data_IF_669873162402
#
_entry.id   IF_669873162402
#
_cell.length_a   1.000
_cell.length_b   1.000
_cell.length_c   1.000
_cell.angle_alpha   90.00
_cell.angle_beta   90.00
_cell.angle_gamma   90.00
#
_symmetry.space_group_name_H-M   'P 1'
#
loop_
_entity.id
_entity.type
_entity.pdbx_description
1 polymer ?
#
# COMPACT_ATOMS: atom_id res chain seq x y z
N UNK A 1 -1.35 -11.06 0.07
CA UNK A 1 -1.71 -9.46 0.41
C UNK A 1 -2.90 -8.69 0.59
N UNK A 2 -2.88 -7.55 1.67
CA UNK A 2 -4.27 -6.71 1.78
C UNK A 2 -4.17 -5.59 0.52
N UNK A 3 -5.23 -5.20 -0.25
CA UNK A 3 -5.45 -4.48 -0.68
C UNK A 3 -6.09 -3.40 -0.45
N UNK A 4 -6.37 -2.16 -0.52
CA UNK A 4 -7.15 -1.19 -0.40
C UNK A 4 -8.08 -0.64 -1.88
N UNK A 5 -9.25 -0.68 -1.25
CA UNK A 5 -10.29 -0.41 -2.06
C UNK A 5 -11.49 -0.22 -1.73
N UNK A 6 -12.39 1.02 -2.58
CA UNK A 6 -13.54 1.53 -2.85
C UNK A 6 -14.89 0.58 -2.71
N UNK A 7 -15.66 0.45 -1.85
CA UNK A 7 -17.04 -0.28 -1.89
C UNK A 7 -17.71 0.17 -3.13
N UNK A 8 -18.52 -0.31 -4.09
CA UNK A 8 -19.13 -0.10 -5.06
C UNK A 8 -20.56 -0.51 -4.65
N UNK A 9 -20.79 -1.40 -4.36
CA UNK A 9 -22.11 -1.77 -3.66
C UNK A 9 -21.91 -3.33 -2.64
N UNK A 10 -22.57 -3.71 -1.85
CA UNK A 10 -22.24 -4.72 -0.69
C UNK A 10 -21.05 -5.87 -1.11
N UNK A 11 -21.32 -5.95 -2.54
CA UNK A 11 -20.31 -7.44 -3.09
C UNK A 11 -19.19 -7.15 -3.67
N UNK A 12 -19.23 -6.05 -4.01
CA UNK A 12 -18.39 -5.39 -5.22
C UNK A 12 -17.34 -3.81 -4.65
N UNK A 13 -16.09 -4.03 -4.80
CA UNK A 13 -15.06 -2.95 -4.37
C UNK A 13 -14.03 -3.13 -5.36
N UNK A 14 -13.92 -1.50 -5.60
CA UNK A 14 -12.75 -1.31 -6.83
C UNK A 14 -11.53 -1.12 -6.26
N UNK A 15 -10.66 -1.55 -6.30
CA UNK A 15 -8.67 -1.26 -6.06
C UNK A 15 -8.45 0.08 -6.34
N UNK A 16 -7.95 0.71 -5.31
CA UNK A 16 -7.67 1.77 -5.17
C UNK A 16 -6.05 1.80 -5.10
N UNK A 17 -5.16 1.24 -4.11
CA UNK A 17 -4.01 1.04 -3.90
C UNK A 17 -3.39 0.07 -5.37
N UNK A 18 -2.16 0.23 -5.61
CA UNK A 18 -1.00 -0.56 -6.54
C UNK A 18 -0.96 -1.80 -6.17
N UNK A 19 -1.43 -2.66 -6.13
CA UNK A 19 -0.98 -3.95 -5.56
C UNK A 19 0.14 -4.76 -6.55
N UNK A 20 0.95 -5.57 -5.56
CA UNK A 20 2.17 -6.07 -6.06
C UNK A 20 1.79 -6.95 -7.03
N UNK A 21 3.24 -6.68 -7.79
CA UNK A 21 3.03 -7.83 -9.56
C UNK A 21 2.72 -9.21 -8.84
N UNK A 22 3.41 -9.57 -8.10
CA UNK A 22 2.84 -10.67 -7.39
C UNK A 22 1.74 -11.62 -6.98
N UNK A 23 0.72 -10.21 -7.13
CA UNK A 23 -1.17 -10.45 -7.03
C UNK A 23 -1.68 -10.89 -7.65
N UNK A 24 -1.33 -10.65 -9.11
CA UNK A 24 -2.20 -11.10 -10.19
C UNK A 24 -3.03 -10.15 -10.49
N UNK A 25 -2.80 -9.17 -9.50
CA UNK A 25 -3.94 -8.05 -9.40
C UNK A 25 -3.74 -6.84 -10.28
N UNK A 26 -4.60 -5.65 -10.41
CA UNK A 26 -4.23 -4.48 -10.65
C UNK A 26 -4.88 -3.25 -10.46
N UNK A 27 -4.81 -2.25 -10.60
CA UNK A 27 -5.45 -0.74 -9.70
C UNK A 27 -6.00 -0.74 -11.14
N UNK A 28 -7.32 -0.24 -10.52
CA UNK A 28 -8.76 0.30 -10.73
C UNK A 28 -9.82 -1.06 -11.31
N UNK A 29 -9.07 -2.57 -10.85
CA UNK A 29 -9.74 -3.62 -10.93
C UNK A 29 -11.37 -3.71 -10.17
N UNK A 30 -11.98 -4.21 -10.49
CA UNK A 30 -13.39 -4.87 -9.91
C UNK A 30 -13.90 -5.98 -9.65
N UNK A 31 -13.28 -6.55 -8.09
CA UNK A 31 -13.49 -7.53 -7.45
C UNK A 31 -14.99 -7.94 -6.90
N UNK A 32 -15.36 -9.05 -6.58
CA UNK A 32 -16.23 -9.61 -5.58
C UNK A 32 -15.28 -9.65 -4.29
N UNK A 33 -16.02 -9.61 -3.54
CA UNK A 33 -15.40 -10.13 -1.96
C UNK A 33 -16.92 -10.77 -0.65
N UNK A 34 -16.30 -11.44 -0.10
CA UNK A 34 -17.38 -11.88 1.10
C UNK A 34 -17.85 -10.67 1.86
N UNK A 35 -19.06 -11.03 2.21
CA UNK A 35 -20.20 -10.01 3.23
C UNK A 35 -19.41 -10.20 4.59
N UNK A 36 -18.41 -11.65 4.80
CA UNK A 36 -17.64 -11.56 6.17
C UNK A 36 -16.67 -10.88 6.45
N UNK A 37 -16.16 -10.26 7.55
CA UNK A 37 -14.66 -9.72 7.64
C UNK A 37 -13.88 -10.73 8.15
N UNK A 38 -12.36 -10.64 7.48
CA UNK A 38 -11.45 -11.98 7.64
C UNK A 38 -10.34 -11.19 8.02
N UNK A 39 -10.87 -9.55 9.25
CA UNK A 39 -9.49 -8.55 9.35
C UNK A 39 -10.28 -7.82 9.26
N UNK A 40 -8.69 -7.07 10.26
CA UNK A 40 -9.39 -5.03 9.85
C UNK A 40 -7.84 -4.50 10.11
N UNK A 41 -7.87 -3.27 9.65
CA UNK A 41 -7.01 -2.42 9.60
C UNK A 41 -7.55 -1.10 10.11
N UNK A 42 -6.45 -0.51 11.37
CA UNK A 42 -6.43 0.51 11.69
C UNK A 42 -5.83 1.44 10.85
N UNK A 43 -6.29 2.88 11.19
CA UNK A 43 -5.46 3.64 10.10
C UNK A 43 -5.60 5.17 10.92
N UNK A 44 -4.89 6.00 11.37
CA UNK A 44 -4.96 7.07 12.57
C UNK A 44 -4.87 8.33 11.20
N UNK A 45 -5.55 8.91 11.41
CA UNK A 45 -5.76 10.21 10.64
C UNK A 45 -4.77 11.43 10.87
N UNK A 46 -4.68 12.40 10.55
CA UNK A 46 -3.23 13.73 10.75
C UNK A 46 -4.01 14.50 12.16
N UNK A 47 -5.25 14.42 12.68
CA UNK A 47 -5.90 14.72 13.84
C UNK A 47 -5.59 13.70 15.11
N UNK A 48 -5.22 12.49 14.76
CA UNK A 48 -5.08 11.49 15.74
C UNK A 48 -6.10 11.12 15.55
N UNK A 49 -7.01 10.88 14.89
CA UNK A 49 -8.24 9.79 14.60
C UNK A 49 -8.26 8.94 14.00
N UNK A 50 -9.03 7.73 14.51
CA UNK A 50 -8.37 6.57 14.47
C UNK A 50 -9.51 5.90 13.63
N UNK A 51 -9.60 5.28 12.14
CA UNK A 51 -10.45 4.79 11.68
C UNK A 51 -10.25 3.27 11.30
N UNK A 52 -10.95 2.35 11.48
CA UNK A 52 -10.92 0.76 11.51
C UNK A 52 -11.61 0.55 10.21
N UNK A 53 -10.58 -0.37 9.17
CA UNK A 53 -11.65 -0.77 8.23
C UNK A 53 -11.47 -2.27 7.69
N UNK A 54 -12.24 -2.63 7.56
CA UNK A 54 -12.44 -4.09 7.61
C UNK A 54 -12.08 -4.72 6.34
N UNK A 55 -11.61 -6.08 6.16
CA UNK A 55 -11.05 -6.70 5.82
C UNK A 55 -11.67 -7.88 4.87
N UNK A 56 -11.75 -8.07 3.65
CA UNK A 56 -12.76 -9.06 3.31
C UNK A 56 -11.95 -9.96 2.40
N UNK A 57 -12.07 -11.29 2.29
CA UNK A 57 -11.40 -12.05 1.41
C UNK A 57 -12.15 -11.90 0.16
N UNK A 58 -11.28 -11.94 -1.13
CA UNK A 58 -11.34 -11.61 -2.64
C UNK A 58 -12.09 -12.92 -2.75
N UNK A 59 -13.49 -12.88 -3.70
CA UNK A 59 -13.91 -13.99 -4.27
C UNK A 59 -13.44 -14.71 -5.55
N UNK A 60 -13.66 -13.53 -6.30
CA UNK A 60 -13.37 -13.56 -7.95
C UNK A 60 -12.46 -12.13 -8.48
N UNK A 61 -12.19 -11.87 -9.75
CA UNK A 61 -12.10 -10.73 -10.19
C UNK A 61 -13.16 -10.80 -11.30
N UNK A 62 -14.68 -9.70 -11.02
CA UNK A 62 -15.68 -8.97 -11.98
C UNK A 62 -15.17 -8.49 -13.21
N UNK A 63 -14.26 -7.05 -12.97
CA UNK A 63 -13.94 -6.63 -14.45
C UNK A 63 -12.53 -6.20 -14.08
N UNK A 64 -11.79 -6.45 -15.32
CA UNK A 64 -10.48 -6.56 -15.59
C UNK A 64 -10.26 -4.70 -15.61
N UNK A 65 -8.85 -4.14 -15.05
CA UNK A 65 -8.50 -3.11 -15.59
C UNK A 65 -7.60 -3.15 -17.27
N UNK A 66 -8.24 -2.24 -18.00
CA UNK A 66 -7.23 -1.97 -19.12
C UNK A 66 -5.44 -1.47 -18.92
N UNK A 67 -5.47 -1.16 -17.32
CA UNK A 67 -4.25 -0.18 -17.23
C UNK A 67 -3.52 -1.21 -16.87
N UNK A 68 -1.77 -1.06 -17.51
CA UNK A 68 -0.55 -1.76 -16.34
C UNK A 68 -0.38 -1.54 -15.59
N UNK A 69 0.26 -2.25 -14.68
CA UNK A 69 1.14 -1.88 -13.68
C UNK A 69 2.60 -1.81 -14.14
N UNK A 70 3.74 -0.79 -13.90
CA UNK A 70 4.37 -1.03 -14.15
C UNK A 70 5.68 -0.54 -12.77
N UNK A 71 6.50 -1.29 -12.47
CA UNK A 71 7.68 -1.32 -11.39
C UNK A 71 8.50 -0.47 -11.74
N UNK A 72 9.13 0.69 -10.68
CA UNK A 72 10.02 1.72 -11.58
C UNK A 72 10.68 1.53 -10.22
N UNK A 73 11.94 1.85 -10.35
CA UNK A 73 13.40 2.13 -9.45
C UNK A 73 13.25 3.44 -9.55
N UNK A 74 13.18 4.05 -8.19
CA UNK A 74 13.98 6.15 -8.52
C UNK A 74 14.56 5.74 -7.47
N UNK A 75 15.47 7.11 -7.30
CA UNK A 75 15.91 7.61 -6.46
C UNK A 75 14.79 9.11 -6.13
N UNK A 76 14.74 9.11 -4.84
CA UNK A 76 14.33 10.71 -3.91
C UNK A 76 14.90 10.98 -2.88
N UNK A 77 15.44 12.23 -2.59
CA UNK A 77 16.22 12.36 -2.10
C UNK A 77 14.91 12.88 -0.72
N UNK A 78 13.95 13.02 -0.63
CA UNK A 78 13.27 13.20 0.41
C UNK A 78 11.67 13.06 0.01
N UNK A 79 10.64 12.77 1.07
CA UNK A 79 9.54 11.74 1.51
C UNK A 79 8.32 13.01 -0.05
N UNK A 80 9.33 14.35 -0.06
CA UNK A 80 8.68 15.15 -0.88
C UNK A 80 8.44 15.10 -2.43
N UNK A 81 9.59 14.53 -2.86
CA UNK A 81 9.59 14.34 -4.34
C UNK A 81 9.31 12.78 -4.39
N UNK A 82 9.25 11.89 -3.43
CA UNK A 82 8.22 10.35 -4.25
C UNK A 82 6.44 10.87 -3.77
N UNK A 83 6.24 11.80 -2.99
CA UNK A 83 4.57 12.37 -2.88
C UNK A 83 4.44 12.93 -4.31
N UNK A 84 5.52 13.70 -4.88
CA UNK A 84 5.53 13.92 -5.97
C UNK A 84 5.11 13.51 -7.63
N UNK A 85 6.34 12.09 -7.42
CA UNK A 85 5.47 11.48 -8.06
C UNK A 85 4.01 10.89 -8.46
N UNK A 86 3.67 10.53 -7.34
CA UNK A 86 1.95 9.88 -6.85
C UNK A 86 0.94 11.41 -7.21
N UNK A 87 1.86 12.45 -6.77
CA UNK A 87 0.28 13.46 -7.19
C UNK A 87 0.37 13.89 -8.77
N UNK A 88 2.08 13.47 -9.25
CA UNK A 88 1.68 13.79 -10.97
C UNK A 88 0.93 12.74 -11.84
N UNK A 89 0.70 11.52 -11.13
CA UNK A 89 0.10 10.17 -11.54
C UNK A 89 -1.42 10.49 -11.69
N UNK A 90 -1.75 10.90 -10.39
CA UNK A 90 -2.91 11.20 -9.78
C UNK A 90 -3.61 12.32 -10.76
N UNK A 91 -2.75 13.39 -10.94
CA UNK A 91 -3.08 14.23 -11.54
C UNK A 91 -3.30 14.25 -13.01
N UNK A 92 -2.87 13.09 -13.63
CA UNK A 92 -3.00 12.54 -15.21
C UNK A 92 -4.02 11.28 -15.23
N UNK A 93 -4.60 10.85 -14.22
CA UNK A 93 -6.28 10.36 -13.83
C UNK A 93 -4.98 9.01 -13.59
N UNK A 94 -4.29 8.35 -13.09
CA UNK A 94 -3.49 6.98 -12.56
C UNK A 94 -3.21 7.21 -11.06
N UNK A 95 -2.26 6.68 -11.62
CA UNK A 95 -1.64 6.08 -9.79
C UNK A 95 -0.35 5.63 -9.52
N UNK A 96 0.20 6.07 -8.80
CA UNK A 96 1.95 5.96 -8.23
C UNK A 96 1.34 5.33 -6.89
N UNK A 97 2.37 4.24 -6.51
CA UNK A 97 2.24 3.70 -4.85
C UNK A 97 3.78 3.46 -4.57
N UNK A 98 4.67 4.33 -3.52
CA UNK A 98 5.96 3.68 -2.47
C UNK A 98 5.88 2.88 -2.06
N UNK A 99 6.12 1.19 -2.86
CA UNK A 99 5.98 -0.35 -2.08
C UNK A 99 6.83 -0.21 -1.00
N UNK A 100 8.10 0.58 -0.85
CA UNK A 100 9.64 0.47 -0.23
C UNK A 100 8.26 0.90 1.61
N UNK A 101 7.19 1.84 1.49
CA UNK A 101 6.90 2.55 2.71
C UNK A 101 5.42 1.71 2.66
N UNK A 102 4.81 1.41 1.53
CA UNK A 102 3.23 1.11 1.69
C UNK A 102 3.11 -0.76 2.29
N UNK A 103 4.17 -1.50 1.87
CA UNK A 103 4.04 -2.91 2.27
C UNK A 103 4.34 -3.08 3.56
N UNK A 104 3.74 -4.02 3.59
CA UNK A 104 4.07 -4.56 5.23
C UNK A 104 3.97 -5.74 4.91
N UNK A 105 5.01 -6.59 5.39
CA UNK A 105 5.35 -8.41 5.51
C UNK A 105 4.33 -8.54 6.96
N UNK A 106 3.07 -9.10 6.99
CA UNK A 106 2.49 -9.61 7.84
C UNK A 106 2.77 -11.22 8.03
N UNK A 107 2.82 -12.04 9.19
CA UNK A 107 2.30 -13.49 9.51
C UNK A 107 1.00 -13.37 9.33
N UNK A 108 0.30 -14.54 8.84
CA UNK A 108 -1.19 -14.63 8.72
C UNK A 108 -1.76 -14.10 9.73
N UNK A 109 -1.80 -14.54 11.06
CA UNK A 109 -2.32 -14.31 12.10
C UNK A 109 -2.30 -12.68 12.52
N UNK A 110 -1.29 -11.95 12.58
CA UNK A 110 -1.41 -10.68 12.25
C UNK A 110 -2.07 -10.29 11.16
N UNK A 111 -2.17 -10.63 9.83
CA UNK A 111 -2.79 -10.13 8.86
C UNK A 111 -4.45 -10.00 9.14
N UNK A 112 -4.48 -11.35 9.73
CA UNK A 112 -5.96 -11.94 9.65
C UNK A 112 -6.93 -11.31 11.60
N UNK A 113 -6.31 -10.34 12.13
CA UNK A 113 -6.32 -10.32 13.18
C UNK A 113 -6.70 -8.48 13.32
N UNK A 114 -7.23 -8.02 14.64
CA UNK A 114 -7.69 -6.44 14.82
C UNK A 114 -6.00 -6.20 15.62
N UNK A 115 -4.65 -5.97 14.58
CA UNK A 115 -4.03 -5.17 15.01
C UNK A 115 -4.17 -3.91 14.66
N UNK A 116 -3.50 -2.92 16.17
CA UNK A 116 -3.28 -1.65 15.45
C UNK A 116 -2.32 -1.51 14.57
N UNK A 117 -2.30 -0.43 13.48
CA UNK A 117 -1.69 -0.09 12.98
C UNK A 117 -0.92 1.07 13.67
N UNK A 118 0.76 0.75 13.48
CA UNK A 118 1.32 2.03 14.26
C UNK A 118 1.46 3.23 13.84
N UNK A 119 0.09 3.83 13.84
CA UNK A 119 0.77 5.30 13.76
C UNK A 119 -0.40 5.78 15.47
N UNK A 120 -0.08 5.71 16.42
CA UNK A 120 -0.59 5.67 17.60
C UNK A 120 -0.10 5.68 18.78
N UNK A 121 0.46 6.39 19.76
CA UNK A 121 0.22 6.66 21.30
C UNK A 121 1.55 6.01 22.00
N UNK A 122 2.86 6.01 20.89
CA UNK A 122 4.04 5.12 21.83
C UNK A 122 4.07 4.54 22.86
N UNK A 123 3.69 3.52 23.25
CA UNK A 123 3.49 2.37 23.45
C UNK A 123 3.65 1.38 22.66
N UNK A 124 4.89 1.06 22.55
CA UNK A 124 5.47 -0.06 21.73
C UNK A 124 4.98 -1.31 22.31
N UNK A 125 3.92 -2.06 21.61
CA UNK A 125 3.39 -3.07 21.90
C UNK A 125 4.25 -3.86 21.00
N UNK A 126 5.28 -4.40 22.43
CA UNK A 126 6.11 -5.33 21.03
C UNK A 126 5.31 -6.61 20.10
N UNK A 127 5.78 -6.69 18.81
CA UNK A 127 4.63 -7.61 18.35
C UNK A 127 5.60 -8.99 19.04
N UNK A 128 5.01 -9.82 18.93
CA UNK A 128 4.98 -11.17 19.30
C UNK A 128 6.22 -11.95 18.44
N UNK A 129 5.74 -11.57 17.27
CA UNK A 129 6.88 -12.04 16.34
C UNK A 129 8.31 -10.88 15.65
N UNK A 130 7.93 -9.61 16.59
CA UNK A 130 8.89 -8.94 16.56
C UNK A 130 10.46 -9.69 16.67
N UNK A 131 11.75 -10.11 16.47
CA UNK A 131 12.23 -10.87 16.87
C UNK A 131 13.95 -9.75 16.50
N UNK A 132 13.27 -8.43 16.23
CA UNK A 132 14.07 -7.47 15.83
C UNK A 132 14.87 -6.99 17.07
N UNK A 133 16.55 -6.91 17.32
CA UNK A 133 17.13 -6.30 18.14
C UNK A 133 17.59 -5.14 18.00
N UNK A 134 17.40 -4.31 18.99
CA UNK A 134 18.27 -2.47 18.29
C UNK A 134 19.24 -2.98 17.49
N UNK A 135 19.13 -2.22 16.07
CA UNK A 135 20.82 -2.03 15.40
C UNK A 135 20.22 -3.62 14.23
N UNK A 136 19.45 -4.46 15.08
CA UNK A 136 19.60 -5.55 14.30
C UNK A 136 17.97 -6.24 13.84
N UNK A 137 17.41 -5.27 12.89
CA UNK A 137 15.91 -5.49 12.36
C UNK A 137 16.06 -7.12 12.00
N UNK A 138 14.81 -8.04 12.45
CA UNK A 138 14.48 -8.93 12.51
C UNK A 138 14.16 -9.29 10.86
N UNK A 139 13.93 -10.86 9.84
CA UNK A 139 13.56 -10.64 8.84
C UNK A 139 12.26 -10.41 8.58
N UNK A 140 11.04 -10.12 9.46
CA UNK A 140 9.93 -9.41 9.77
C UNK A 140 9.65 -8.66 10.54
N UNK A 141 10.67 -7.77 10.73
CA UNK A 141 10.69 -6.89 11.55
C UNK A 141 9.70 -5.64 10.89
N UNK A 142 8.40 -5.18 11.50
CA UNK A 142 7.94 -3.70 11.42
C UNK A 142 8.70 -3.28 11.54
N UNK A 143 8.55 -2.29 10.28
CA UNK A 143 9.03 -0.60 10.23
C UNK A 143 8.54 0.03 10.94
N UNK A 144 8.94 -0.18 12.17
CA UNK A 144 8.61 0.84 13.49
C UNK A 144 8.88 2.38 13.29
N UNK A 145 7.97 3.27 13.16
CA UNK A 145 7.78 4.83 13.40
C UNK A 145 9.02 5.30 13.75
N UNK A 146 10.20 5.57 12.92
CA UNK A 146 11.55 6.31 13.72
C UNK A 146 12.53 5.47 11.92
N UNK A 147 12.47 4.88 11.25
CA UNK A 147 13.33 4.25 10.02
C UNK A 147 13.56 6.00 9.56
N UNK A 148 15.30 5.77 9.25
CA UNK A 148 15.61 6.88 8.67
C UNK A 148 15.15 7.19 7.21
N UNK A 149 14.54 8.09 6.59
CA UNK A 149 14.41 7.88 5.17
C UNK A 149 15.52 7.46 4.31
N UNK A 150 15.56 5.77 3.37
CA UNK A 150 16.17 5.58 2.34
C UNK A 150 16.22 6.53 1.27
N UNK A 151 17.05 6.56 0.24
CA UNK A 151 16.63 7.44 -1.08
C UNK A 151 16.09 6.59 -2.26
N UNK A 152 16.72 5.10 -2.40
CA UNK A 152 16.38 4.05 -3.13
C UNK A 152 15.09 3.79 -2.69
N UNK A 153 13.94 3.69 -4.17
CA UNK A 153 12.57 3.50 -4.05
C UNK A 153 12.21 2.92 -4.76
N UNK A 154 11.53 1.43 -4.68
CA UNK A 154 10.38 0.89 -5.17
C UNK A 154 9.02 1.05 -5.15
N UNK A 155 8.78 1.39 -6.32
CA UNK A 155 7.53 1.72 -6.83
C UNK A 155 6.55 1.17 -7.79
N UNK A 156 5.53 0.83 -7.61
CA UNK A 156 4.33 0.69 -8.56
C UNK A 156 3.70 1.98 -9.57
N UNK A 157 3.47 2.12 -10.63
CA UNK A 157 3.47 3.07 -11.89
C UNK A 157 1.92 2.67 -12.05
N UNK A 158 0.89 2.95 -11.91
CA UNK A 158 -0.76 1.75 -12.89
C UNK A 158 -0.76 3.40 -14.15
N UNK A 159 0.19 3.24 -15.06
CA UNK A 159 -0.66 4.02 -16.43
C UNK A 159 -0.13 3.32 -17.67
N UNK A 160 -0.72 3.88 -18.76
CA UNK A 160 -0.78 3.32 -19.72
C UNK A 160 1.11 3.43 -20.23
N UNK A 161 1.72 2.66 -20.78
CA UNK A 161 2.70 2.54 -21.38
C UNK A 161 3.17 4.10 -22.12
N UNK A 162 2.45 4.00 -23.23
CA UNK A 162 3.17 5.79 -23.75
C UNK A 162 2.90 7.06 -22.99
N UNK A 163 2.47 6.60 -21.62
CA UNK A 163 2.90 7.65 -20.57
C UNK A 163 3.46 7.80 -19.80
N UNK A 164 4.08 6.43 -19.18
CA UNK A 164 5.18 6.34 -18.03
C UNK A 164 6.12 7.15 -18.12
N UNK A 165 6.88 7.42 -19.32
CA UNK A 165 8.30 7.95 -19.66
C UNK A 165 7.90 9.62 -19.23
N UNK A 166 6.95 9.75 -19.86
CA UNK A 166 6.11 11.69 -19.35
C UNK A 166 6.39 11.85 -18.26
N UNK A 167 5.96 10.73 -17.59
CA UNK A 167 5.34 11.23 -16.16
C UNK A 167 7.24 11.15 -15.41
N UNK A 168 7.84 10.17 -15.62
CA UNK A 168 9.07 10.22 -14.51
C UNK A 168 10.25 11.37 -15.26
N UNK A 169 10.02 11.59 -16.63
CA UNK A 169 10.71 12.78 -17.04
C UNK A 169 9.95 13.99 -16.50
N UNK A 170 8.82 14.60 -16.33
CA UNK A 170 8.95 15.58 -15.79
C UNK A 170 9.09 15.98 -13.70
N UNK A 171 8.85 14.41 -13.58
CA UNK A 171 9.18 14.00 -12.28
C UNK A 171 10.54 14.48 -11.49
N UNK A 172 11.66 14.43 -12.73
CA UNK A 172 12.62 14.73 -12.46
C UNK A 172 13.49 16.41 -12.75
N UNK A 173 12.14 16.50 -13.38
CA UNK A 173 12.49 18.15 -13.75
C UNK A 173 12.47 19.38 -12.88
#
# INVERSE_FOLDING_TARGET
EVVWGRRLDPARMVIRNIPLPSSGRRWGEVVLHDGVPNGERTIVGPEGHTTVHPVFDEIELWAPSSVPTWVVLLEAAEESDRDALERLAAEAGYAAEDWSSSVRLLCRACSESRMPSEQGDGLAQHDPHDHSLPGRPGPLGHTGAGMLWSPERECGLAAPASLVRGLLDSWVA
#
